data_IF_471556773748
#
_entry.id   IF_471556773748
#
_cell.length_a   1.000
_cell.length_b   1.000
_cell.length_c   1.000
_cell.angle_alpha   90.00
_cell.angle_beta   90.00
_cell.angle_gamma   90.00
#
_symmetry.space_group_name_H-M   'P 1'
#
loop_
_entity.id
_entity.type
_entity.pdbx_description
1 polymer ?
#
# COMPACT_ATOMS: atom_id res chain seq x y z
N UNK A 1 -34.47 -31.58 -19.01
CA UNK A 1 -34.28 -30.28 -17.60
C UNK A 1 -33.25 -30.58 -16.85
N UNK A 2 -31.66 -29.49 -16.71
CA UNK A 2 -31.28 -29.24 -16.20
C UNK A 2 -29.66 -28.80 -16.28
N UNK A 3 -29.70 -28.36 -17.55
CA UNK A 3 -28.67 -28.22 -18.24
C UNK A 3 -28.60 -26.54 -17.60
N UNK A 4 -28.94 -25.72 -17.25
CA UNK A 4 -29.54 -24.31 -17.46
C UNK A 4 -29.03 -23.92 -15.80
N UNK A 5 -29.45 -25.25 -15.01
CA UNK A 5 -28.85 -24.95 -13.54
C UNK A 5 -27.80 -25.16 -13.44
N UNK A 6 -26.92 -26.61 -14.07
CA UNK A 6 -25.67 -26.56 -13.83
C UNK A 6 -24.82 -25.07 -14.32
N UNK A 7 -25.38 -24.93 -15.97
CA UNK A 7 -24.41 -23.36 -15.95
C UNK A 7 -24.63 -21.96 -14.98
N UNK A 8 -25.98 -21.91 -14.48
CA UNK A 8 -26.12 -21.57 -13.38
C UNK A 8 -25.06 -21.36 -12.80
N UNK A 9 -24.64 -22.60 -11.64
CA UNK A 9 -24.16 -22.81 -10.34
C UNK A 9 -22.36 -22.77 -10.89
N UNK A 10 -21.75 -22.72 -11.89
CA UNK A 10 -20.85 -22.64 -12.17
C UNK A 10 -20.48 -21.29 -12.82
N UNK A 11 -21.60 -20.61 -13.22
CA UNK A 11 -21.55 -18.72 -13.29
C UNK A 11 -21.30 -17.88 -12.34
N UNK A 12 -22.05 -18.58 -11.24
CA UNK A 12 -21.80 -17.97 -9.84
C UNK A 12 -21.20 -18.31 -9.49
N UNK A 13 -20.74 -19.86 -8.57
CA UNK A 13 -19.20 -19.78 -8.51
C UNK A 13 -18.10 -19.49 -8.93
N UNK A 14 -18.05 -18.89 -10.63
CA UNK A 14 -16.62 -17.94 -11.14
C UNK A 14 -16.70 -16.59 -10.44
N UNK A 15 -17.99 -16.08 -9.89
CA UNK A 15 -18.18 -14.41 -9.80
C UNK A 15 -17.50 -14.83 -8.52
N UNK A 16 -17.53 -15.75 -8.14
CA UNK A 16 -17.30 -15.55 -6.18
C UNK A 16 -15.94 -15.60 -5.96
N UNK A 17 -14.84 -15.80 -7.22
CA UNK A 17 -13.47 -16.04 -7.17
C UNK A 17 -12.64 -14.43 -7.41
N UNK A 18 -13.68 -13.20 -7.87
CA UNK A 18 -13.20 -11.96 -7.77
C UNK A 18 -12.33 -11.54 -6.44
N UNK A 19 -10.96 -11.79 -6.69
CA UNK A 19 -10.50 -11.46 -5.53
C UNK A 19 -10.90 -10.40 -4.52
N UNK A 20 -9.55 -10.01 -3.01
CA UNK A 20 -9.90 -9.10 -2.27
C UNK A 20 -9.00 -8.24 -3.08
N UNK A 21 -9.36 -6.69 -3.05
CA UNK A 21 -8.85 -5.57 -3.47
C UNK A 21 -8.10 -4.87 -2.76
N UNK A 22 -6.80 -5.32 -2.21
CA UNK A 22 -5.60 -4.66 -1.36
C UNK A 22 -5.75 -2.80 -2.01
N UNK A 23 -6.29 -2.22 -1.01
CA UNK A 23 -6.49 -0.53 -1.33
C UNK A 23 -5.35 -0.02 -0.43
N UNK A 24 -4.41 0.37 -1.04
CA UNK A 24 -3.30 1.22 -0.54
C UNK A 24 -3.84 2.48 -0.71
N UNK A 25 -3.38 3.66 0.73
CA UNK A 25 -3.79 4.72 1.06
C UNK A 25 -2.94 6.04 1.08
N UNK A 26 -2.84 7.24 0.57
CA UNK A 26 -1.51 8.27 1.23
C UNK A 26 -2.83 9.57 1.80
N UNK A 27 -1.88 10.05 2.40
CA UNK A 27 -2.61 11.71 2.84
C UNK A 27 -2.40 12.93 2.21
N UNK A 28 -3.59 13.29 1.42
CA UNK A 28 -3.66 14.26 0.41
C UNK A 28 -3.78 15.55 0.87
N UNK A 29 -5.29 15.58 1.92
CA UNK A 29 -4.84 17.11 2.72
C UNK A 29 -5.01 16.79 4.31
N UNK A 30 -4.63 17.13 5.13
CA UNK A 30 -3.32 18.01 4.42
C UNK A 30 -2.50 17.59 4.10
N UNK A 31 -1.61 17.70 3.17
CA UNK A 31 -0.82 16.29 2.10
C UNK A 31 0.44 16.40 3.26
N UNK A 32 0.48 15.23 3.15
CA UNK A 32 1.88 14.32 3.78
C UNK A 32 3.05 14.67 3.08
N UNK A 33 4.06 13.82 4.27
CA UNK A 33 5.26 14.33 3.23
C UNK A 33 5.74 13.69 2.21
N UNK A 34 5.14 12.25 2.00
CA UNK A 34 5.93 11.46 1.07
C UNK A 34 4.86 12.00 -0.23
N UNK A 35 3.80 12.82 -0.20
CA UNK A 35 2.90 13.05 -1.18
C UNK A 35 3.35 14.51 -1.21
N UNK A 36 3.86 15.00 -1.04
CA UNK A 36 4.61 16.72 -1.26
C UNK A 36 4.83 17.14 -2.32
N UNK A 37 5.72 15.98 -3.26
CA UNK A 37 6.21 15.90 -4.51
C UNK A 37 5.01 16.18 -5.88
N UNK A 38 3.58 16.04 -5.16
CA UNK A 38 2.22 16.04 -6.31
C UNK A 38 1.85 17.96 -6.31
N UNK A 39 2.24 18.39 -5.32
CA UNK A 39 2.02 19.83 -5.52
C UNK A 39 3.28 20.63 -5.45
N UNK A 40 4.44 20.28 -5.00
CA UNK A 40 5.75 20.97 -4.70
C UNK A 40 6.72 20.49 -5.51
N UNK A 41 7.37 20.56 -6.18
CA UNK A 41 8.47 20.17 -7.65
C UNK A 41 9.61 20.26 -7.06
N UNK A 42 10.17 21.03 -5.67
CA UNK A 42 11.39 20.99 -5.26
C UNK A 42 11.55 19.73 -4.60
N UNK A 43 10.06 19.15 -3.68
CA UNK A 43 10.42 17.88 -3.03
C UNK A 43 11.14 16.64 -3.97
N UNK A 44 11.74 15.55 -3.67
CA UNK A 44 11.84 14.56 -3.89
C UNK A 44 11.07 14.14 -4.20
N UNK A 45 10.67 13.50 -5.62
CA UNK A 45 9.32 12.82 -6.10
C UNK A 45 9.43 11.23 -5.30
N UNK A 46 8.40 10.60 -5.12
CA UNK A 46 8.06 9.83 -4.37
C UNK A 46 7.34 9.12 -5.11
N UNK A 47 7.13 7.60 -6.30
CA UNK A 47 5.90 7.45 -6.76
C UNK A 47 5.25 6.26 -6.18
N UNK A 48 5.69 6.20 -5.03
CA UNK A 48 5.28 5.00 -3.76
C UNK A 48 4.67 5.30 -2.61
N UNK A 49 4.23 6.83 -2.76
CA UNK A 49 3.51 7.71 -1.57
C UNK A 49 2.52 6.61 -0.77
N UNK A 50 1.64 5.90 -1.30
CA UNK A 50 0.75 5.21 -1.43
C UNK A 50 0.94 4.10 -0.10
N UNK A 51 2.65 3.55 0.11
CA UNK A 51 3.10 2.89 0.27
C UNK A 51 3.23 2.62 1.80
N UNK A 52 3.45 3.45 2.78
CA UNK A 52 4.03 3.79 3.93
C UNK A 52 3.19 2.79 4.47
N UNK A 53 3.46 1.57 4.95
CA UNK A 53 2.66 0.02 5.37
C UNK A 53 4.03 -0.38 6.73
N UNK A 54 5.07 0.65 6.59
CA UNK A 54 6.56 0.07 8.07
C UNK A 54 6.74 -0.47 7.51
N UNK A 55 7.50 -1.28 6.10
CA UNK A 55 8.27 -2.15 5.25
C UNK A 55 7.84 -3.03 5.00
N UNK A 56 6.35 -3.75 5.29
CA UNK A 56 5.75 -5.02 5.12
C UNK A 56 5.39 -5.57 5.93
N UNK A 57 4.45 -6.62 5.91
CA UNK A 57 4.08 -7.84 6.80
C UNK A 57 5.29 -8.49 7.63
N UNK A 58 6.24 -8.59 6.15
CA UNK A 58 6.80 -9.55 6.37
C UNK A 58 8.69 -9.12 7.62
N UNK A 59 8.22 -7.47 7.68
CA UNK A 59 9.32 -6.55 8.20
C UNK A 59 8.12 -6.49 9.78
N UNK A 60 8.04 -7.87 10.64
CA UNK A 60 8.20 -7.39 11.89
C UNK A 60 9.11 -6.56 12.57
N UNK A 61 8.45 -5.57 13.85
CA UNK A 61 9.33 -4.78 14.53
C UNK A 61 10.11 -5.69 15.61
N UNK A 62 11.58 -6.04 15.14
CA UNK A 62 12.61 -6.34 16.21
C UNK A 62 13.64 -5.81 16.05
N UNK A 63 13.88 -4.49 14.92
CA UNK A 63 14.98 -4.25 14.67
C UNK A 63 14.87 -3.15 15.55
N UNK A 64 15.73 -3.16 16.81
CA UNK A 64 16.26 -2.49 17.57
C UNK A 64 16.11 -0.74 18.09
N UNK A 65 15.85 -0.15 16.53
CA UNK A 65 15.75 1.53 15.66
C UNK A 65 14.60 1.00 14.83
N UNK A 66 14.12 0.53 14.16
CA UNK A 66 13.26 0.35 13.37
C UNK A 66 11.73 1.31 13.56
N UNK A 67 12.00 2.57 13.83
CA UNK A 67 10.63 3.08 13.98
C UNK A 67 10.16 2.97 12.67
N UNK A 68 8.35 2.27 12.88
CA UNK A 68 7.36 2.05 11.94
C UNK A 68 7.44 3.70 11.49
N UNK A 69 7.47 4.34 10.47
CA UNK A 69 7.12 5.54 9.82
C UNK A 69 5.80 5.78 10.04
N UNK A 70 4.79 5.82 10.80
CA UNK A 70 3.25 6.45 11.17
C UNK A 70 3.26 7.77 10.53
N UNK A 71 4.50 8.54 9.96
CA UNK A 71 4.76 9.98 10.06
C UNK A 71 5.74 10.26 8.56
N UNK A 72 4.94 9.47 7.13
CA UNK A 72 5.18 10.06 6.12
C UNK A 72 6.48 9.93 5.61
N UNK A 73 7.42 9.34 6.45
CA UNK A 73 8.71 8.99 5.19
C UNK A 73 9.07 7.57 4.86
N UNK A 74 9.17 7.46 3.97
CA UNK A 74 10.09 6.32 3.72
C UNK A 74 11.21 5.61 4.35
N UNK A 75 11.03 4.72 5.34
CA UNK A 75 12.25 4.18 6.05
C UNK A 75 13.09 3.13 5.04
N UNK A 76 13.74 4.20 4.18
CA UNK A 76 14.75 3.31 3.37
C UNK A 76 15.86 2.71 4.40
N UNK A 77 16.27 1.77 4.77
CA UNK A 77 17.54 1.80 5.54
C UNK A 77 18.83 2.13 5.36
N UNK A 78 18.86 2.86 3.82
CA UNK A 78 20.21 3.48 3.79
C UNK A 78 19.99 5.09 3.90
N UNK A 79 19.11 5.96 3.99
CA UNK A 79 18.29 7.15 4.37
C UNK A 79 19.04 7.22 5.71
N UNK A 80 19.03 6.68 6.79
CA UNK A 80 19.46 6.80 8.09
C UNK A 80 20.77 7.00 8.33
N UNK A 81 21.76 6.97 7.25
CA UNK A 81 23.36 7.42 7.21
C UNK A 81 23.41 8.70 6.49
N UNK A 82 22.76 9.39 6.48
CA UNK A 82 22.38 10.61 6.42
C UNK A 82 22.21 12.03 7.15
N UNK A 83 22.66 11.54 8.62
CA UNK A 83 22.53 12.36 9.58
C UNK A 83 24.18 12.54 9.78
#
# INVERSE_FOLDING_TARGET
>A
MNTYKFILFLSMGFLNQMGQLEGHGMMLSPTGRSSRWRYDNSAPTNYDDNALYCGGFWVGVPLKNSKCSSLNDVLNPLETNRK
#
